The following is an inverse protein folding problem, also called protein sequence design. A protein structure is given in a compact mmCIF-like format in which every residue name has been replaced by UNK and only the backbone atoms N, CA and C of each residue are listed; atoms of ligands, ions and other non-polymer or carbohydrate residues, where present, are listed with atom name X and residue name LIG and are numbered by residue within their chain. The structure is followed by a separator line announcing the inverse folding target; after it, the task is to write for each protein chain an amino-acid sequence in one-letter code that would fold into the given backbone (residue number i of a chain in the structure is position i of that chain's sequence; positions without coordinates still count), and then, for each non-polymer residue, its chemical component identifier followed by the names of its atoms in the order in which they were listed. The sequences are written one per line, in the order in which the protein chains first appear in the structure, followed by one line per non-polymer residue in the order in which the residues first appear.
data_IF_700324363298
#
_entry.id   IF_700324363298
#
_cell.length_a   1.000
_cell.length_b   1.000
_cell.length_c   1.000
_cell.angle_alpha   90.00
_cell.angle_beta   90.00
_cell.angle_gamma   90.00
#
_symmetry.space_group_name_H-M   'P 1'
#
loop_
_entity.id
_entity.type
_entity.pdbx_description
1 polymer ?
#
# COMPACT_ATOMS: atom_id res chain seq x y z
N UNK A 1 -25.40 5.01 26.49
CA UNK A 1 -25.22 4.38 25.42
C UNK A 1 -23.73 4.42 24.44
N UNK A 2 -22.58 3.63 25.34
CA UNK A 2 -21.64 3.97 24.92
C UNK A 2 -20.59 3.01 24.78
N UNK A 3 -21.07 1.85 25.04
CA UNK A 3 -20.60 0.30 24.89
C UNK A 3 -20.27 -0.13 23.36
N UNK A 4 -20.79 0.49 22.37
CA UNK A 4 -21.12 0.01 21.05
C UNK A 4 -20.26 0.46 20.18
N UNK A 5 -19.17 1.35 20.76
CA UNK A 5 -17.47 1.73 19.65
C UNK A 5 -16.86 0.72 19.86
N UNK A 6 -16.58 0.69 20.82
CA UNK A 6 -15.28 -0.09 21.44
C UNK A 6 -15.41 -1.99 21.12
N UNK A 7 -16.13 -2.36 20.34
CA UNK A 7 -16.30 -3.86 19.94
C UNK A 7 -15.52 -3.91 18.91
N UNK A 8 -15.29 -3.85 17.89
CA UNK A 8 -14.41 -3.69 17.11
C UNK A 8 -12.80 -4.08 16.90
N UNK A 9 -12.01 -3.47 18.14
CA UNK A 9 -11.13 -3.48 18.55
C UNK A 9 -10.67 -4.29 19.74
N UNK A 10 -11.57 -4.59 20.82
CA UNK A 10 -10.82 -5.46 21.87
C UNK A 10 -10.76 -7.03 21.61
N UNK A 11 -12.04 -7.51 20.47
CA UNK A 11 -12.04 -8.83 19.65
C UNK A 11 -10.70 -9.52 19.92
N UNK A 12 -9.69 -8.86 19.50
CA UNK A 12 -8.10 -9.57 18.74
C UNK A 12 -7.81 -9.93 19.97
N UNK A 13 -7.44 -9.96 21.25
CA UNK A 13 -7.02 -10.40 22.10
C UNK A 13 -6.83 -11.30 23.14
N UNK A 14 -8.05 -12.15 22.86
CA UNK A 14 -8.46 -13.37 23.75
C UNK A 14 -9.01 -14.74 23.03
N UNK A 15 -7.88 -15.37 22.13
CA UNK A 15 -7.73 -16.57 21.72
C UNK A 15 -7.05 -17.59 23.05
N UNK A 16 -7.01 -17.61 23.90
CA UNK A 16 -7.01 -18.50 24.88
C UNK A 16 -6.67 -20.12 24.45
N UNK A 17 -5.03 -20.21 24.54
CA UNK A 17 -4.63 -22.20 24.28
C UNK A 17 -4.90 -22.46 25.89
N UNK A 18 -5.79 -23.48 25.48
CA UNK A 18 -6.60 -24.40 26.28
C UNK A 18 -5.44 -25.84 26.77
N UNK A 19 -4.84 -25.21 28.10
CA UNK A 19 -3.42 -26.00 28.71
C UNK A 19 -4.21 -27.51 28.63
N UNK A 20 -2.81 -28.21 28.28
CA UNK A 20 -3.16 -29.81 28.43
C UNK A 20 -2.84 -30.16 30.05
N UNK A 21 -4.56 -30.63 30.48
CA UNK A 21 -4.30 -31.81 31.58
C UNK A 21 -4.72 -32.82 31.64
N UNK A 22 -3.70 -33.69 32.28
CA UNK A 22 -4.04 -34.97 32.42
C UNK A 22 -5.73 -36.21 32.94
N UNK A 23 -6.03 -36.44 31.94
CA UNK A 23 -7.06 -37.22 32.74
C UNK A 23 -6.83 -38.42 33.91
N UNK A 24 -7.27 -38.15 34.86
CA UNK A 24 -7.72 -39.09 35.94
C UNK A 24 -9.00 -38.99 36.17
N UNK A 25 -9.34 -40.67 36.16
CA UNK A 25 -10.78 -41.23 36.38
C UNK A 25 -11.17 -40.91 37.52
N UNK A 26 -12.40 -40.59 37.47
CA UNK A 26 -13.20 -40.94 38.95
C UNK A 26 -14.50 -41.47 38.18
N UNK A 27 -15.06 -43.04 38.56
CA UNK A 27 -16.38 -43.79 38.05
C UNK A 27 -17.27 -43.02 38.99
N UNK A 28 -18.25 -42.33 38.14
CA UNK A 28 -19.76 -42.58 38.82
C UNK A 28 -20.93 -43.07 38.08
N UNK A 29 -21.55 -43.98 39.01
CA UNK A 29 -22.82 -44.72 38.94
C UNK A 29 -24.11 -43.50 38.23
N UNK A 30 -24.67 -43.77 37.12
CA UNK A 30 -26.25 -44.09 37.34
C UNK A 30 -27.20 -45.17 36.75
N UNK A 31 -28.40 -45.43 37.50
CA UNK A 31 -29.26 -46.45 37.25
C UNK A 31 -30.27 -46.40 36.45
N UNK A 32 -30.62 -47.39 35.85
CA UNK A 32 -31.78 -47.79 35.06
C UNK A 32 -32.62 -47.11 35.19
N UNK A 33 -33.79 -46.88 34.07
CA UNK A 33 -34.61 -48.23 33.83
C UNK A 33 -34.46 -47.76 32.07
N UNK A 34 -35.51 -48.43 30.58
CA UNK A 34 -36.10 -49.90 30.71
C UNK A 34 -37.18 -49.20 29.77
N UNK A 35 -36.76 -50.80 28.93
CA UNK A 35 -37.89 -50.59 28.00
C UNK A 35 -37.01 -52.15 26.80
N UNK A 36 -37.11 -52.77 26.03
CA UNK A 36 -36.66 -53.44 25.06
C UNK A 36 -37.32 -53.65 23.72
N UNK A 37 -36.97 -54.80 23.22
CA UNK A 37 -37.21 -55.50 21.65
C UNK A 37 -35.88 -54.48 20.81
N UNK A 38 -35.11 -55.32 20.49
CA UNK A 38 -34.67 -56.84 19.60
C UNK A 38 -35.21 -57.30 18.60
N UNK A 39 -34.32 -57.47 18.32
CA UNK A 39 -33.76 -58.64 16.68
C UNK A 39 -32.25 -59.24 16.31
N UNK A 40 -31.93 -59.80 15.99
CA UNK A 40 -31.13 -60.59 15.94
C UNK A 40 -29.88 -60.49 14.65
N UNK A 41 -28.59 -60.77 14.85
CA UNK A 41 -27.42 -61.22 14.44
C UNK A 41 -26.95 -61.62 13.32
N UNK A 42 -26.35 -61.34 12.42
CA UNK A 42 -25.18 -62.08 11.83
C UNK A 42 -23.67 -61.67 11.63
N UNK A 43 -22.82 -62.38 12.41
CA UNK A 43 -21.14 -61.91 12.40
C UNK A 43 -20.48 -62.62 11.66
N UNK A 44 -19.27 -62.04 11.22
CA UNK A 44 -18.12 -62.81 11.43
C UNK A 44 -16.84 -61.39 10.85
N UNK A 45 -16.12 -61.60 11.41
CA UNK A 45 -15.08 -62.53 12.60
C UNK A 45 -13.50 -63.03 12.50
N UNK A 46 -12.43 -62.46 12.47
CA UNK A 46 -11.18 -62.84 12.66
C UNK A 46 -10.28 -62.19 13.22
N UNK A 47 -9.61 -62.34 14.70
CA UNK A 47 -8.73 -61.93 15.06
C UNK A 47 -7.24 -62.28 15.08
N UNK A 48 -5.81 -61.59 14.90
CA UNK A 48 -4.53 -62.21 14.80
C UNK A 48 -3.70 -61.34 15.54
N UNK A 49 -3.70 -61.19 16.45
CA UNK A 49 -2.26 -61.23 17.83
C UNK A 49 -0.98 -60.64 17.26
N UNK A 50 -1.06 -59.47 18.26
CA UNK A 50 0.33 -58.83 18.63
C UNK A 50 1.73 -59.71 18.41
N UNK A 51 2.88 -59.00 18.29
CA UNK A 51 4.46 -58.96 18.91
C UNK A 51 5.26 -57.66 19.14
N UNK A 52 5.50 -57.26 20.31
CA UNK A 52 6.35 -56.93 20.53
C UNK A 52 8.10 -57.21 20.17
N UNK A 53 8.86 -55.96 19.99
CA UNK A 53 10.40 -55.84 20.09
C UNK A 53 10.90 -54.78 18.93
N UNK A 54 11.91 -53.94 19.06
CA UNK A 54 12.79 -54.70 20.03
C UNK A 54 13.86 -53.64 19.42
N UNK A 55 14.81 -52.61 20.24
CA UNK A 55 15.33 -51.34 19.61
C UNK A 55 16.72 -51.74 18.80
N UNK A 56 17.07 -51.14 17.99
CA UNK A 56 18.43 -50.42 17.63
C UNK A 56 19.11 -49.45 16.15
N UNK A 57 19.88 -48.74 17.07
CA UNK A 57 20.55 -47.69 16.00
C UNK A 57 21.07 -48.41 14.60
N UNK A 58 21.31 -48.08 13.76
CA UNK A 58 22.24 -48.31 12.43
C UNK A 58 22.44 -47.08 11.76
N UNK A 59 23.51 -46.94 11.77
CA UNK A 59 24.08 -45.46 10.65
C UNK A 59 23.96 -45.92 9.11
N UNK A 60 23.21 -45.22 7.95
CA UNK A 60 23.35 -45.14 7.19
C UNK A 60 23.89 -44.30 6.32
N UNK A 61 25.20 -44.26 6.16
CA UNK A 61 25.57 -43.06 5.57
C UNK A 61 25.68 -42.88 3.93
N UNK A 62 24.97 -42.45 3.51
CA UNK A 62 24.69 -41.98 1.86
C UNK A 62 26.04 -40.50 1.21
N UNK A 63 26.94 -41.50 1.04
CA UNK A 63 28.03 -40.78 -0.01
C UNK A 63 27.42 -39.86 -0.72
N UNK A 64 27.47 -39.10 -1.44
CA UNK A 64 27.52 -38.96 -2.94
C UNK A 64 28.50 -37.58 -2.89
N UNK A 65 29.47 -38.12 -3.79
CA UNK A 65 30.82 -37.93 -4.31
C UNK A 65 30.61 -36.74 -4.96
N UNK A 66 31.15 -35.50 -4.65
CA UNK A 66 31.98 -34.49 -6.35
C UNK A 66 32.56 -35.11 -6.70
N UNK A 67 33.09 -34.56 -8.08
CA UNK A 67 34.06 -35.13 -8.91
C UNK A 67 34.35 -33.24 -8.94
N UNK A 68 36.04 -33.23 -8.26
CA UNK A 68 36.82 -32.24 -8.15
C UNK A 68 38.27 -32.32 -9.17
N UNK A 69 38.23 -31.46 -10.31
CA UNK A 69 39.52 -30.90 -10.90
C UNK A 69 39.55 -29.75 -11.39
N UNK A 70 40.48 -28.31 -10.21
CA UNK A 70 41.48 -27.72 -10.26
C UNK A 70 41.87 -27.80 -11.75
N UNK A 71 43.08 -26.54 -12.07
CA UNK A 71 43.78 -25.56 -11.37
C UNK A 71 43.29 -24.31 -11.26
N UNK A 72 43.37 -22.84 -10.95
CA UNK A 72 44.91 -21.91 -11.08
C UNK A 72 43.71 -20.20 -11.59
N UNK A 73 43.37 -19.87 -10.49
CA UNK A 73 43.23 -18.21 -10.16
C UNK A 73 44.01 -17.20 -10.74
N UNK A 74 42.82 -16.11 -11.41
CA UNK A 74 43.70 -14.52 -11.05
C UNK A 74 42.30 -13.48 -11.38
N UNK A 75 42.41 -12.46 -10.87
CA UNK A 75 41.37 -11.84 -11.08
C UNK A 75 41.20 -10.76 -12.49
N UNK A 76 39.87 -10.48 -12.91
CA UNK A 76 39.91 -9.43 -13.93
C UNK A 76 40.03 -8.18 -13.20
N UNK A 77 40.61 -6.97 -13.39
CA UNK A 77 40.87 -6.34 -13.96
C UNK A 77 40.18 -5.76 -15.14
N UNK A 78 39.16 -4.71 -14.66
CA UNK A 78 38.68 -4.24 -15.55
C UNK A 78 40.11 -2.79 -17.19
N UNK A 79 39.33 -3.47 -18.40
CA UNK A 79 40.09 -2.56 -19.27
C UNK A 79 39.08 -2.80 -20.64
N UNK A 80 38.69 -1.87 -21.84
CA UNK A 80 38.78 -1.92 -23.14
C UNK A 80 37.55 -2.12 -23.51
N UNK A 81 36.84 -1.25 -24.08
CA UNK A 81 36.09 -1.60 -25.30
C UNK A 81 36.35 -0.18 -26.25
N UNK A 82 36.82 0.21 -27.45
CA UNK A 82 37.28 0.93 -28.04
C UNK A 82 38.52 0.66 -29.04
N UNK A 83 37.57 0.51 -30.59
CA UNK A 83 37.63 1.30 -31.53
C UNK A 83 36.56 1.38 -32.23
N UNK A 84 35.97 2.77 -33.38
CA UNK A 84 36.97 3.79 -33.95
C UNK A 84 36.72 5.08 -34.18
N UNK A 85 38.09 5.62 -34.70
CA UNK A 85 37.99 6.87 -35.43
C UNK A 85 36.96 7.38 -36.48
N UNK A 86 36.26 7.99 -37.10
CA UNK A 86 36.47 8.64 -38.65
C UNK A 86 35.52 10.19 -38.34
N UNK A 87 35.69 11.18 -37.93
CA UNK A 87 36.21 12.06 -39.01
C UNK A 87 35.69 12.83 -40.39
N UNK A 88 35.06 14.06 -40.08
CA UNK A 88 35.02 15.30 -38.92
C UNK A 88 34.42 16.20 -39.55
N UNK A 89 34.22 17.37 -39.01
CA UNK A 89 35.16 18.80 -40.03
C UNK A 89 35.23 20.09 -38.44
N UNK A 90 35.87 20.62 -38.79
CA UNK A 90 35.80 21.95 -38.00
C UNK A 90 35.00 23.04 -38.40
N UNK A 91 34.43 24.32 -37.65
CA UNK A 91 34.93 24.37 -36.10
C UNK A 91 35.20 26.14 -35.72
N UNK A 92 34.76 26.64 -34.76
CA UNK A 92 35.43 28.12 -34.67
C UNK A 92 35.87 27.82 -33.04
N UNK A 93 36.97 28.32 -32.45
CA UNK A 93 36.85 28.95 -30.80
C UNK A 93 36.35 30.12 -30.86
N UNK A 94 36.22 30.86 -29.58
CA UNK A 94 37.28 30.63 -28.27
C UNK A 94 35.74 31.38 -27.25
N UNK A 95 36.61 31.89 -26.09
CA UNK A 95 36.52 30.53 -24.60
C UNK A 95 35.53 31.52 -24.10
N UNK A 96 35.12 30.36 -22.78
CA UNK A 96 34.69 31.08 -21.56
C UNK A 96 34.74 29.61 -20.93
N UNK A 97 34.73 29.89 -19.12
CA UNK A 97 34.32 29.11 -17.98
C UNK A 97 34.97 27.47 -17.83
N UNK A 98 35.60 27.37 -16.88
CA UNK A 98 36.14 25.63 -16.94
C UNK A 98 35.20 25.14 -15.72
N UNK A 99 35.26 23.65 -16.29
CA UNK A 99 34.50 22.59 -15.80
C UNK A 99 35.24 22.00 -14.54
N UNK A 100 35.18 22.29 -12.93
CA UNK A 100 35.53 21.28 -12.08
C UNK A 100 34.99 20.09 -11.92
N UNK A 101 35.83 18.46 -12.06
CA UNK A 101 35.87 17.49 -11.52
C UNK A 101 36.13 17.44 -10.21
N UNK A 102 35.38 17.18 -9.57
CA UNK A 102 35.55 16.46 -7.83
C UNK A 102 36.35 15.33 -8.01
N UNK A 103 37.87 15.16 -7.37
CA UNK A 103 38.28 14.22 -7.04
C UNK A 103 38.36 13.75 -6.25
N UNK A 104 37.88 12.37 -5.58
CA UNK A 104 38.21 11.71 -4.43
C UNK A 104 39.63 11.75 -4.03
N UNK A 105 39.63 12.11 -3.13
CA UNK A 105 41.06 12.02 -1.85
C UNK A 105 40.94 11.03 -0.69
N UNK A 106 41.35 9.89 -0.66
CA UNK A 106 41.72 9.08 0.62
C UNK A 106 42.56 9.69 1.47
N UNK A 107 42.48 9.82 2.52
CA UNK A 107 43.33 10.69 3.67
C UNK A 107 43.98 9.19 4.45
N UNK A 108 44.93 8.77 4.41
CA UNK A 108 45.26 7.91 5.23
C UNK A 108 46.75 8.38 6.21
N UNK A 109 47.03 8.31 7.55
CA UNK A 109 47.64 9.18 8.72
C UNK A 109 47.68 8.24 9.73
N UNK A 110 48.75 8.02 10.33
CA UNK A 110 48.28 6.62 11.65
C UNK A 110 49.56 7.44 12.66
N UNK A 111 49.16 8.25 13.90
CA UNK A 111 50.26 7.98 14.69
C UNK A 111 49.80 6.80 15.42
N UNK A 112 51.41 6.09 16.22
CA UNK A 112 51.25 4.75 17.16
C UNK A 112 51.38 5.04 18.45
N UNK A 113 51.31 4.46 19.10
CA UNK A 113 51.67 4.58 21.12
C UNK A 113 51.66 3.08 21.11
N UNK A 114 53.04 2.65 21.83
CA UNK A 114 52.50 1.45 22.31
C UNK A 114 53.10 0.86 23.56
N UNK A 115 52.46 0.83 24.44
CA UNK A 115 52.29 0.10 26.25
C UNK A 115 51.44 -0.82 26.53
N UNK A 116 51.54 -2.62 26.26
CA UNK A 116 51.56 -3.43 27.69
C UNK A 116 51.06 -3.29 28.81
N UNK A 117 50.17 -3.95 29.07
CA UNK A 117 50.10 -5.22 29.64
C UNK A 117 50.15 -5.60 31.25
N UNK A 118 49.73 -6.16 32.00
CA UNK A 118 49.27 -7.35 31.73
C UNK A 118 47.81 -7.57 32.83
N UNK A 119 46.70 -8.59 32.57
CA UNK A 119 46.27 -9.01 33.57
C UNK A 119 45.06 -9.58 32.94
N UNK A 120 44.48 -10.91 33.99
CA UNK A 120 43.90 -12.22 33.57
C UNK A 120 42.49 -12.17 33.90
N UNK A 121 41.17 -13.00 32.83
CA UNK A 121 40.14 -13.64 32.90
C UNK A 121 39.10 -13.09 33.92
N UNK A 122 37.88 -12.86 33.21
CA UNK A 122 36.77 -13.13 33.59
C UNK A 122 35.69 -13.64 32.10
N UNK A 123 35.02 -14.86 32.35
CA UNK A 123 33.82 -15.13 30.99
C UNK A 123 32.44 -14.23 31.43
N UNK A 124 32.06 -14.15 30.16
CA UNK A 124 30.49 -13.72 29.88
C UNK A 124 30.79 -13.67 28.26
N UNK A 125 29.42 -13.99 27.65
CA UNK A 125 28.91 -13.96 26.17
C UNK A 125 27.83 -13.44 26.72
N UNK A 126 27.61 -11.79 25.65
CA UNK A 126 26.91 -11.16 25.71
C UNK A 126 26.43 -10.48 23.90
N UNK A 127 25.09 -10.20 24.33
CA UNK A 127 24.42 -10.50 22.59
C UNK A 127 24.74 -9.46 21.41
N UNK A 128 24.95 -9.65 19.91
CA UNK A 128 25.14 -8.35 19.20
C UNK A 128 24.09 -7.63 19.22
N UNK A 129 24.07 -5.99 19.18
CA UNK A 129 23.06 -5.26 19.48
C UNK A 129 22.68 -4.93 17.92
N UNK A 130 21.22 -4.39 17.64
CA UNK A 130 20.66 -3.88 17.06
C UNK A 130 21.22 -2.53 17.04
N UNK A 131 21.48 -1.70 15.74
CA UNK A 131 22.13 -0.11 15.29
C UNK A 131 20.82 0.52 15.64
N UNK A 132 20.65 1.67 17.10
CA UNK A 132 19.68 2.14 17.26
C UNK A 132 20.07 3.47 17.01
N UNK A 133 20.12 4.50 16.08
CA UNK A 133 19.60 5.80 15.65
C UNK A 133 18.17 6.74 15.41
N UNK A 134 17.46 6.70 16.64
CA UNK A 134 16.41 7.84 17.03
C UNK A 134 16.61 8.97 17.76
N UNK A 135 16.40 9.72 17.22
CA UNK A 135 17.13 11.63 17.12
C UNK A 135 16.33 12.24 17.41
N UNK A 136 15.70 13.13 18.92
CA UNK A 136 14.89 13.39 18.94
C UNK A 136 15.18 14.99 18.72
N UNK A 137 16.24 15.63 17.85
CA UNK A 137 15.70 16.71 16.77
C UNK A 137 15.76 17.09 15.37
N UNK A 138 15.12 15.49 15.21
CA UNK A 138 14.68 15.54 14.10
C UNK A 138 13.37 16.19 14.46
N UNK A 139 12.16 15.05 15.14
CA UNK A 139 10.82 15.65 15.86
C UNK A 139 10.61 16.92 15.87
N UNK A 140 11.89 17.78 16.51
CA UNK A 140 11.49 18.97 16.62
C UNK A 140 12.02 19.77 15.85
N UNK A 141 12.42 19.27 14.84
CA UNK A 141 12.32 20.44 13.45
C UNK A 141 11.35 20.26 12.69
N UNK A 142 10.65 19.10 12.91
CA UNK A 142 9.31 18.81 11.97
C UNK A 142 7.99 19.72 12.89
N UNK A 143 8.28 19.68 14.45
CA UNK A 143 7.60 20.65 14.74
C UNK A 143 7.62 22.14 14.63
N UNK A 144 8.86 22.48 14.24
CA UNK A 144 8.83 23.67 14.11
C UNK A 144 8.55 23.67 12.86
N UNK A 145 8.56 23.48 11.65
CA UNK A 145 8.28 23.69 10.35
C UNK A 145 6.87 23.76 10.52
N UNK A 146 6.31 22.78 11.10
CA UNK A 146 4.87 22.84 11.16
C UNK A 146 4.54 24.39 11.86
N UNK A 147 5.02 24.95 12.74
CA UNK A 147 4.79 25.78 13.29
C UNK A 147 5.04 27.41 12.00
N UNK A 148 5.75 27.04 11.72
CA UNK A 148 6.69 28.62 10.78
C UNK A 148 5.59 28.66 9.50
N UNK A 149 5.01 27.22 9.13
CA UNK A 149 3.76 27.17 8.11
C UNK A 149 3.00 27.98 8.29
N UNK A 150 2.44 28.84 9.77
CA UNK A 150 1.53 29.57 9.70
C UNK A 150 2.05 31.35 9.73
N UNK A 151 2.72 31.05 9.30
CA UNK A 151 2.89 32.78 8.37
C UNK A 151 2.30 33.07 6.87
N UNK A 152 1.29 34.53 6.65
CA UNK A 152 0.75 34.66 5.63
C UNK A 152 1.15 34.91 4.18
N UNK A 153 2.31 33.63 3.78
CA UNK A 153 2.05 34.23 2.27
C UNK A 153 3.84 33.78 1.57
N UNK A 154 4.10 33.41 0.02
CA UNK A 154 3.10 32.80 -0.34
C UNK A 154 2.66 31.04 -0.22
N UNK A 155 1.09 31.84 -0.85
CA UNK A 155 0.43 30.40 -0.32
C UNK A 155 0.65 29.27 -1.35
N UNK A 156 2.03 28.91 -1.44
CA UNK A 156 2.15 27.48 -2.42
C UNK A 156 3.63 26.67 -1.78
N UNK A 157 4.55 26.99 -1.08
CA UNK A 157 5.92 26.35 -1.24
C UNK A 157 5.98 24.92 0.14
N UNK A 158 4.70 25.19 0.90
CA UNK A 158 4.36 24.09 2.14
C UNK A 158 3.28 23.15 2.04
N UNK A 159 2.60 22.72 0.49
CA UNK A 159 1.25 21.89 0.64
C UNK A 159 1.70 20.33 0.55
N UNK A 160 2.86 20.45 0.33
CA UNK A 160 3.62 18.63 -0.20
C UNK A 160 5.21 18.79 0.33
N UNK A 161 5.82 17.83 0.62
CA UNK A 161 6.93 17.83 1.24
C UNK A 161 7.53 16.48 0.54
N UNK A 162 9.01 16.55 0.25
CA UNK A 162 9.37 15.26 -0.50
C UNK A 162 10.06 14.38 1.01
N UNK A 163 9.57 13.25 0.31
CA UNK A 163 9.81 11.84 1.04
C UNK A 163 10.86 10.87 0.21
N UNK A 164 12.52 11.20 0.51
CA UNK A 164 13.35 10.26 -0.05
C UNK A 164 12.44 10.69 -1.80
N UNK A 165 12.30 11.52 -2.57
CA UNK A 165 11.93 11.36 -3.76
C UNK A 165 10.94 11.07 -4.37
N UNK A 166 9.79 11.25 -2.80
CA UNK A 166 8.41 11.32 -3.37
C UNK A 166 7.79 12.25 -2.76
N UNK A 167 6.76 13.21 -3.66
CA UNK A 167 6.19 14.22 -3.05
C UNK A 167 4.61 13.52 -2.08
N UNK A 168 5.01 14.29 -0.86
CA UNK A 168 3.44 13.78 -0.21
C UNK A 168 3.06 14.66 0.71
N UNK A 169 2.12 14.83 0.95
CA UNK A 169 1.58 15.73 2.37
C UNK A 169 1.28 15.43 3.40
N UNK A 170 1.50 16.15 4.63
CA UNK A 170 1.60 16.24 6.11
C UNK A 170 0.67 15.08 6.85
N UNK A 171 -0.34 14.55 6.01
CA UNK A 171 -0.96 13.72 7.09
C UNK A 171 0.01 12.22 6.92
N UNK A 172 0.94 11.75 5.89
CA UNK A 172 1.70 10.77 5.38
C UNK A 172 2.89 11.43 6.37
N UNK A 173 3.31 10.49 7.64
CA UNK A 173 4.10 10.87 8.88
C UNK A 173 5.26 9.74 8.11
N UNK A 174 6.51 10.59 8.22
CA UNK A 174 7.85 9.64 8.11
C UNK A 174 7.81 8.24 8.70
N UNK A 175 7.51 7.72 9.97
CA UNK A 175 6.96 6.52 10.75
C UNK A 175 6.23 5.86 9.43
N UNK A 176 5.31 6.14 8.96
CA UNK A 176 4.06 5.56 9.08
C UNK A 176 4.15 5.57 7.40
N UNK A 177 5.28 6.05 6.35
CA UNK A 177 5.84 5.65 5.08
C UNK A 177 7.08 4.64 4.88
N UNK A 178 7.45 4.92 5.98
CA UNK A 178 8.97 3.75 6.33
C UNK A 178 8.72 2.99 6.49
N UNK A 179 7.66 2.77 7.48
CA UNK A 179 6.66 1.33 7.57
C UNK A 179 6.30 0.93 6.35
N UNK A 180 5.26 1.40 5.56
CA UNK A 180 4.53 1.25 4.36
C UNK A 180 5.57 0.78 3.48
N UNK A 181 6.72 1.59 2.98
CA UNK A 181 7.31 1.23 1.92
C UNK A 181 8.38 -0.41 2.95
N UNK A 182 8.22 -1.02 3.95
CA UNK A 182 8.98 -1.89 4.64
C UNK A 182 7.27 -3.46 4.92
N UNK A 183 6.70 -2.89 4.39
CA UNK A 183 5.62 -3.84 4.23
C UNK A 183 6.52 -5.12 3.59
N UNK A 184 5.84 -6.37 3.45
CA UNK A 184 6.13 -7.73 2.94
C UNK A 184 4.72 -8.29 2.73
N UNK A 185 4.44 -8.02 1.56
CA UNK A 185 2.92 -8.56 1.11
C UNK A 185 2.56 -10.40 1.34
N UNK A 186 1.75 -10.51 1.91
CA UNK A 186 1.45 -11.83 2.14
C UNK A 186 1.31 -12.95 1.32
N UNK A 187 1.31 -13.99 0.69
CA UNK A 187 0.49 -14.89 -0.29
C UNK A 187 -1.00 -14.71 -0.21
N UNK A 188 -1.56 -14.12 -1.27
CA UNK A 188 -3.07 -13.81 -1.43
C UNK A 188 -3.32 -12.57 -0.99
N UNK A 189 -2.42 -11.46 -0.51
CA UNK A 189 -3.14 -10.27 -0.32
C UNK A 189 -3.61 -9.07 -1.64
N UNK A 190 -4.50 -8.46 -1.48
CA UNK A 190 -5.00 -7.77 -2.80
C UNK A 190 -4.91 -6.14 -2.44
N UNK A 191 -4.09 -5.70 -3.13
CA UNK A 191 -3.83 -3.95 -3.89
C UNK A 191 -5.06 -3.58 -4.27
N UNK A 192 -5.20 -1.88 -3.86
CA UNK A 192 -5.98 -1.75 -4.91
C UNK A 192 -5.17 -0.26 -5.46
N UNK A 193 -4.66 -0.12 -6.11
CA UNK A 193 -3.65 0.41 -6.46
C UNK A 193 -4.44 1.59 -7.79
N UNK A 194 -3.70 3.15 -7.09
CA UNK A 194 -4.11 4.26 -8.21
C UNK A 194 -3.05 5.50 -7.82
N UNK A 195 -2.51 6.33 -8.69
CA UNK A 195 -2.57 7.66 -8.38
C UNK A 195 -3.55 8.61 -7.90
N UNK A 196 -3.38 9.21 -6.94
CA UNK A 196 -4.62 9.88 -6.47
C UNK A 196 -5.78 10.54 -7.57
N UNK A 197 -6.90 10.06 -7.24
CA UNK A 197 -8.59 10.88 -7.66
C UNK A 197 -9.08 9.99 -9.15
N UNK A 198 -8.19 9.02 -8.94
CA UNK A 198 -8.40 8.27 -10.53
C UNK A 198 -9.38 6.79 -10.19
N UNK A 199 -10.01 7.06 -9.34
CA UNK A 199 -11.12 6.38 -8.89
C UNK A 199 -11.01 5.39 -7.49
N UNK A 200 -9.76 5.37 -7.07
CA UNK A 200 -9.51 4.39 -5.47
C UNK A 200 -10.78 3.75 -4.85
N UNK A 201 -11.56 4.71 -4.32
CA UNK A 201 -12.44 5.05 -3.43
C UNK A 201 -13.82 3.65 -3.97
N UNK A 202 -13.96 4.38 -5.68
CA UNK A 202 -15.10 3.03 -6.33
C UNK A 202 -14.31 1.69 -6.06
N UNK A 203 -13.03 1.73 -6.41
CA UNK A 203 -12.78 0.37 -6.26
C UNK A 203 -13.06 -0.35 -4.96
N UNK A 204 -12.54 0.32 -3.95
CA UNK A 204 -12.23 -0.27 -2.31
C UNK A 204 -13.63 -0.57 -2.18
N UNK A 205 -15.36 0.00 -2.73
CA UNK A 205 -16.24 -0.09 -2.63
C UNK A 205 -16.52 -1.15 -3.50
N UNK A 206 -16.02 -1.70 -4.51
CA UNK A 206 -16.59 -2.79 -5.59
C UNK A 206 -15.84 -3.77 -5.36
N UNK A 207 -14.64 -4.01 -4.60
CA UNK A 207 -13.93 -5.53 -3.95
C UNK A 207 -13.96 -5.86 -2.79
N UNK A 208 -14.80 -4.65 -1.96
CA UNK A 208 -15.17 -4.72 -0.29
C UNK A 208 -16.60 -5.65 -0.39
N UNK A 209 -17.68 -5.37 -1.94
CA UNK A 209 -18.87 -5.65 -1.95
C UNK A 209 -18.93 -6.99 -2.33
N UNK A 210 -17.91 -7.44 -3.23
CA UNK A 210 -17.91 -8.53 -4.09
C UNK A 210 -17.18 -9.37 -2.73
N UNK A 211 -16.41 -9.35 -2.00
CA UNK A 211 -16.20 -10.17 -1.01
C UNK A 211 -17.12 -9.79 -0.05
N UNK A 212 -18.40 -9.32 0.16
CA UNK A 212 -19.04 -9.35 1.19
C UNK A 212 -20.79 -9.61 0.48
N UNK A 213 -20.40 -10.66 -0.65
CA UNK A 213 -22.13 -10.99 -1.39
C UNK A 213 -22.63 -9.49 -1.66
N UNK A 214 -22.40 -8.45 -1.90
CA UNK A 214 -23.32 -7.36 -1.68
C UNK A 214 -23.92 -6.62 -0.70
N UNK A 215 -23.49 -7.07 0.51
CA UNK A 215 -23.66 -6.30 1.86
C UNK A 215 -22.38 -5.63 2.21
N UNK A 216 -23.16 -3.83 2.12
CA UNK A 216 -22.04 -2.87 2.37
C UNK A 216 -21.44 -2.76 3.63
N UNK A 217 -19.97 -2.30 4.08
CA UNK A 217 -19.75 -1.98 5.29
C UNK A 217 -20.74 -1.26 6.17
N UNK A 218 -21.24 -1.64 7.54
CA UNK A 218 -22.02 -0.73 8.00
C UNK A 218 -22.29 1.30 8.37
N UNK A 219 -20.29 1.19 8.68
CA UNK A 219 -19.84 2.54 8.45
C UNK A 219 -18.33 3.01 7.76
N UNK A 220 -17.95 4.13 7.82
CA UNK A 220 -16.43 4.15 7.01
C UNK A 220 -15.40 3.38 7.84
N UNK A 221 -15.69 3.26 9.16
CA UNK A 221 -14.37 2.54 10.02
C UNK A 221 -14.36 1.22 9.44
N UNK A 222 -15.50 0.35 9.46
CA UNK A 222 -15.52 -1.30 9.02
C UNK A 222 -15.46 -0.86 7.34
N UNK A 223 -15.14 -0.16 6.83
CA UNK A 223 -15.24 0.27 5.12
C UNK A 223 -13.52 0.41 5.47
N UNK A 224 -12.84 1.41 6.19
CA UNK A 224 -11.49 1.75 5.92
C UNK A 224 -10.71 0.45 7.40
N UNK A 225 -11.50 -0.54 7.67
CA UNK A 225 -10.37 -1.68 8.17
C UNK A 225 -10.19 -2.23 7.29
N UNK A 226 -11.15 -3.25 6.44
CA UNK A 226 -11.20 -4.12 5.51
C UNK A 226 -10.22 -3.12 4.29
N UNK A 227 -10.26 -1.91 3.88
CA UNK A 227 -9.38 -1.08 2.82
C UNK A 227 -8.43 -0.11 3.67
N UNK A 228 -7.74 -0.61 4.35
CA UNK A 228 -6.42 -0.18 4.71
C UNK A 228 -5.81 0.84 3.70
N UNK A 229 -5.37 2.13 4.21
CA UNK A 229 -4.46 3.00 3.22
C UNK A 229 -3.28 2.86 3.89
N UNK A 230 -2.23 2.27 3.14
CA UNK A 230 -0.80 1.51 3.67
C UNK A 230 0.16 3.15 4.13
N UNK A 231 0.35 3.53 3.32
CA UNK A 231 0.96 5.46 3.71
C UNK A 231 0.66 5.66 4.88
N UNK A 232 -1.03 6.01 4.80
CA UNK A 232 -1.11 6.76 6.10
C UNK A 232 -1.17 5.53 7.69
N UNK A 233 -0.99 4.30 7.54
CA UNK A 233 -1.77 3.34 8.47
C UNK A 233 -0.17 2.47 8.81
N UNK A 234 0.56 2.73 8.06
CA UNK A 234 2.11 2.15 7.99
C UNK A 234 1.53 0.22 7.59
N UNK A 235 2.58 -0.56 7.96
CA UNK A 235 2.53 -2.06 7.52
C UNK A 235 1.08 -3.03 8.94
N UNK A 236 1.66 -2.04 9.87
CA UNK A 236 0.59 -2.17 10.98
C UNK A 236 -0.99 -2.41 10.53
N UNK A 237 -1.29 -1.36 9.38
CA UNK A 237 -3.28 -1.15 9.17
C UNK A 237 -3.32 -2.52 8.29
N UNK A 238 -2.12 -2.69 7.67
CA UNK A 238 -2.40 -3.73 6.31
C UNK A 238 -2.45 -5.26 6.98
N UNK A 239 -1.43 -5.42 8.26
CA UNK A 239 -1.16 -6.78 8.71
C UNK A 239 -2.59 -6.79 9.60
N UNK A 240 -3.37 -6.26 10.10
CA UNK A 240 -4.11 -6.07 11.24
C UNK A 240 -5.79 -6.27 10.51
N UNK A 241 -5.67 -5.86 8.98
CA UNK A 241 -6.85 -5.90 8.01
C UNK A 241 -7.23 -7.12 8.12
N UNK A 242 -8.82 -7.56 8.41
CA UNK A 242 -9.77 -8.62 8.00
C UNK A 242 -9.50 -9.08 6.79
N UNK A 243 -9.10 -10.26 6.18
CA UNK A 243 -9.53 -10.91 5.36
C UNK A 243 -10.19 -12.19 5.13
N UNK A 244 -11.11 -12.19 4.11
CA UNK A 244 -10.84 -10.85 2.45
C UNK A 244 -10.59 -9.83 3.02
N UNK A 245 -10.03 -8.72 2.44
CA UNK A 245 -9.67 -7.56 2.27
C UNK A 245 -9.03 -7.03 1.47
N UNK A 246 -8.75 -5.79 1.13
CA UNK A 246 -7.74 -5.16 -0.24
C UNK A 246 -7.14 -3.99 0.02
N UNK A 247 -5.97 -3.77 0.38
CA UNK A 247 -4.93 -2.88 1.05
C UNK A 247 -4.82 -1.22 -0.30
N UNK A 248 -5.35 -0.34 0.33
CA UNK A 248 -5.45 1.00 -0.75
C UNK A 248 -3.96 1.35 -0.48
N UNK A 249 -3.16 1.40 -1.88
CA UNK A 249 -1.99 2.51 -2.31
C UNK A 249 -2.05 3.41 -3.04
N UNK A 250 -1.26 4.83 -3.22
CA UNK A 250 -0.88 5.47 -4.08
C UNK A 250 0.38 5.19 -5.01
N UNK A 251 1.29 4.18 -4.27
CA UNK A 251 2.73 4.33 -4.68
C UNK A 251 2.95 3.99 -6.03
N UNK A 252 3.72 4.37 -6.92
CA UNK A 252 4.49 4.24 -8.30
C UNK A 252 4.71 2.80 -7.86
N UNK A 253 4.98 2.15 -9.33
CA UNK A 253 5.42 0.67 -9.21
C UNK A 253 6.91 0.50 -8.45
N UNK A 254 8.02 1.29 -8.76
CA UNK A 254 9.11 1.38 -8.22
C UNK A 254 9.35 1.60 -6.45
N UNK A 255 8.31 2.16 -6.09
CA UNK A 255 8.15 1.91 -4.46
C UNK A 255 7.58 1.19 -3.74
N UNK A 256 6.78 0.67 -4.44
CA UNK A 256 5.46 -0.41 -4.34
C UNK A 256 6.05 -1.92 -3.52
N UNK A 257 5.41 -1.92 -2.50
CA UNK A 257 5.66 -3.20 -1.47
C UNK A 257 4.38 -4.53 -3.06
N UNK A 258 5.92 -5.44 -3.47
CA UNK A 258 5.57 -6.51 -4.59
C UNK A 258 5.99 -7.52 -4.49
N UNK A 259 4.59 -8.67 -4.63
CA UNK A 259 5.10 -9.73 -4.27
C UNK A 259 4.46 -10.80 -5.45
N UNK A 260 5.02 -11.74 -6.39
CA UNK A 260 4.44 -12.40 -7.56
C UNK A 260 2.86 -13.29 -7.12
N UNK A 261 2.81 -13.53 -5.97
CA UNK A 261 1.53 -13.88 -5.36
C UNK A 261 0.50 -13.16 -4.84
N UNK A 262 0.86 -12.10 -4.75
CA UNK A 262 -0.37 -10.63 -4.06
C UNK A 262 -0.84 -10.28 -5.69
N UNK A 263 -2.02 -10.10 -5.40
CA UNK A 263 -2.56 -9.18 -6.78
C UNK A 263 -3.08 -7.80 -6.42
N UNK A 264 -2.51 -6.82 -7.57
CA UNK A 264 -2.88 -5.74 -7.76
C UNK A 264 -4.16 -5.15 -8.75
N UNK A 265 -5.01 -4.45 -8.24
CA UNK A 265 -5.86 -3.48 -9.12
C UNK A 265 -5.29 -2.25 -9.06
N UNK A 266 -4.66 -2.05 -10.38
CA UNK A 266 -4.70 -0.90 -10.85
C UNK A 266 -5.49 0.37 -11.61
N UNK A 267 -6.28 1.36 -11.11
CA UNK A 267 -7.08 2.06 -11.60
C UNK A 267 -6.20 3.73 -12.45
N UNK A 268 -6.67 3.63 -13.49
CA UNK A 268 -5.87 4.67 -14.11
C UNK A 268 -7.32 5.82 -14.64
N UNK A 269 -7.19 7.01 -14.61
CA UNK A 269 -8.28 8.04 -15.08
C UNK A 269 -7.87 9.46 -15.85
N UNK A 270 -8.50 9.57 -17.10
CA UNK A 270 -8.10 10.92 -17.94
C UNK A 270 -7.54 11.70 -17.13
N UNK A 271 -6.42 12.51 -17.55
CA UNK A 271 -5.20 13.34 -16.93
C UNK A 271 -6.24 14.88 -16.76
N UNK A 272 -6.73 15.08 -17.41
CA UNK A 272 -7.91 16.20 -17.35
C UNK A 272 -8.57 16.22 -15.71
N UNK A 273 -9.52 15.07 -16.14
CA UNK A 273 -10.56 14.97 -14.89
C UNK A 273 -10.17 14.50 -13.73
N UNK A 274 -8.54 13.94 -13.83
CA UNK A 274 -7.64 13.17 -12.56
C UNK A 274 -7.34 14.82 -11.93
N UNK A 275 -6.68 15.64 -12.77
CA UNK A 275 -6.24 17.01 -12.35
C UNK A 275 -7.10 17.45 -11.50
N UNK A 276 -8.39 18.11 -12.25
CA UNK A 276 -9.62 18.81 -11.43
C UNK A 276 -10.02 17.95 -10.54
N UNK A 277 -10.64 16.86 -9.87
CA UNK A 277 -10.86 15.78 -9.14
C UNK A 277 -9.59 15.78 -7.82
N UNK A 278 -8.03 16.25 -8.67
CA UNK A 278 -7.39 15.76 -7.45
C UNK A 278 -7.27 17.84 -6.66
N UNK A 279 -7.20 18.81 -7.23
CA UNK A 279 -7.60 20.42 -7.17
C UNK A 279 -8.43 20.88 -5.99
N UNK A 280 -9.87 19.71 -6.30
CA UNK A 280 -10.93 19.79 -5.05
C UNK A 280 -10.27 18.89 -4.00
N UNK A 281 -9.77 17.77 -3.72
CA UNK A 281 -9.46 17.43 -2.86
C UNK A 281 -8.57 17.68 -2.23
N UNK A 282 -7.23 18.58 -2.69
CA UNK A 282 -6.33 19.12 -1.62
C UNK A 282 -6.86 20.26 -1.38
N UNK A 283 -7.79 20.69 -1.94
CA UNK A 283 -8.00 22.35 -1.38
C UNK A 283 -9.49 21.82 -0.51
N UNK A 284 -10.15 20.99 -0.34
CA UNK A 284 -11.23 20.73 0.56
C UNK A 284 -10.69 19.98 2.07
N UNK A 285 -9.75 19.62 1.87
CA UNK A 285 -8.89 18.87 3.11
C UNK A 285 -7.94 19.49 3.91
N UNK A 286 -8.49 19.83 4.87
CA UNK A 286 -7.48 21.18 5.42
C UNK A 286 -6.26 20.41 6.11
N UNK A 287 -6.46 19.27 5.85
CA UNK A 287 -4.67 18.52 5.85
C UNK A 287 -3.31 19.20 4.71
N UNK A 288 -3.71 19.39 3.60
CA UNK A 288 -3.16 20.20 2.34
C UNK A 288 -2.73 21.35 2.46
N UNK A 289 -3.25 22.75 3.64
CA UNK A 289 -3.37 24.37 3.96
C UNK A 289 -3.18 24.68 2.43
N UNK A 290 -4.24 23.84 1.66
CA UNK A 290 -4.72 24.99 0.53
C UNK A 290 -6.22 25.42 0.68
N UNK A 291 -7.34 25.41 1.44
CA UNK A 291 -8.54 26.33 1.62
C UNK A 291 -8.84 27.56 0.58
N UNK A 292 -7.79 28.26 0.38
CA UNK A 292 -7.99 29.32 -0.44
C UNK A 292 -7.23 28.79 -1.67
N UNK A 293 -6.70 27.91 -1.80
CA UNK A 293 -6.17 27.87 -3.15
C UNK A 293 -6.95 28.00 -4.70
N UNK A 294 -6.29 28.47 -5.67
CA UNK A 294 -7.06 28.68 -6.88
C UNK A 294 -6.90 27.01 -7.66
N UNK A 295 -7.26 27.04 -9.13
CA UNK A 295 -7.26 25.85 -9.22
C UNK A 295 -5.87 26.26 -10.62
N UNK A 296 -5.94 27.42 -10.96
CA UNK A 296 -4.34 27.72 -12.25
C UNK A 296 -3.13 27.56 -10.95
N UNK A 297 -3.20 27.61 -9.33
CA UNK A 297 -1.67 27.46 -8.43
C UNK A 297 -1.67 25.82 -8.49
N UNK A 298 -2.67 24.66 -8.19
CA UNK A 298 -3.55 23.62 -8.31
C UNK A 298 -2.10 23.01 -9.85
N UNK A 299 -2.80 23.58 -10.71
CA UNK A 299 -2.50 23.15 -11.80
C UNK A 299 -1.05 23.01 -11.94
N UNK A 300 -0.58 24.12 -11.92
CA UNK A 300 1.17 24.61 -11.84
C UNK A 300 1.99 23.56 -11.05
N UNK A 301 1.60 23.01 -9.60
CA UNK A 301 2.23 21.95 -9.00
C UNK A 301 1.52 20.74 -9.66
N UNK A 302 0.43 20.24 -10.24
CA UNK A 302 0.39 19.05 -10.98
C UNK A 302 1.23 19.45 -11.91
N UNK A 303 1.30 19.82 -13.31
CA UNK A 303 2.50 19.93 -14.32
C UNK A 303 3.87 19.89 -13.87
N UNK A 304 4.18 20.05 -13.03
CA UNK A 304 5.55 19.91 -12.31
C UNK A 304 5.82 18.45 -11.56
N UNK A 305 4.55 18.00 -11.29
CA UNK A 305 4.76 16.91 -10.54
C UNK A 305 4.95 17.13 -9.27
N UNK A 306 4.66 18.26 -8.86
CA UNK A 306 4.62 18.50 -7.07
C UNK A 306 3.56 18.23 -6.07
N UNK A 307 2.82 17.19 -6.39
CA UNK A 307 1.57 16.82 -5.52
C UNK A 307 1.70 15.34 -4.98
N UNK A 308 0.77 14.76 -4.30
CA UNK A 308 0.96 13.47 -3.47
C UNK A 308 1.38 12.70 -4.49
N UNK A 309 2.02 11.92 -4.55
CA UNK A 309 2.89 10.64 -5.22
C UNK A 309 2.97 11.08 -6.66
N UNK A 310 3.77 12.17 -6.69
CA UNK A 310 4.46 12.67 -7.76
C UNK A 310 3.94 13.67 -9.40
N UNK A 311 4.56 13.07 -9.96
CA UNK A 311 4.00 12.87 -11.80
C UNK A 311 3.29 11.88 -12.12
N UNK A 312 1.71 13.06 -12.14
CA UNK A 312 0.80 11.54 -12.64
C UNK A 312 1.90 10.65 -13.82
N UNK A 313 2.42 10.90 -15.16
CA UNK A 313 2.50 10.11 -16.33
C UNK A 313 4.02 9.24 -15.93
N UNK A 314 4.47 9.73 -14.77
CA UNK A 314 5.76 8.90 -14.19
C UNK A 314 5.01 7.55 -13.80
N UNK A 315 3.96 8.20 -12.73
CA UNK A 315 3.43 7.36 -11.85
C UNK A 315 2.35 6.44 -12.51
N UNK A 316 1.85 6.58 -13.18
CA UNK A 316 1.35 6.03 -14.24
C UNK A 316 2.04 5.06 -15.27
N UNK A 317 3.01 5.70 -15.50
CA UNK A 317 3.60 4.52 -16.27
C UNK A 317 4.36 3.39 -15.87
N UNK A 318 5.15 3.51 -14.90
CA UNK A 318 5.79 2.75 -14.06
C UNK A 318 4.84 1.30 -13.49
N UNK A 319 3.60 2.33 -14.00
CA UNK A 319 2.56 0.21 -13.58
C UNK A 319 2.05 -0.21 -14.58
N UNK A 320 1.62 0.82 -16.01
CA UNK A 320 1.85 0.79 -17.20
C UNK A 320 2.66 -0.61 -18.08
N UNK A 321 3.81 -0.19 -17.71
CA UNK A 321 5.02 -1.48 -18.23
C UNK A 321 4.46 -2.58 -17.64
N UNK A 322 3.78 -3.21 -16.59
CA UNK A 322 3.55 -3.90 -15.74
C UNK A 322 1.61 -4.47 -16.06
N UNK A 323 1.45 -3.65 -16.75
CA UNK A 323 -0.15 -4.53 -17.55
C UNK A 323 -0.34 -5.54 -17.79
N UNK A 324 0.55 -5.96 -18.54
CA UNK A 324 0.45 -7.55 -18.97
C UNK A 324 0.43 -8.73 -17.75
N UNK A 325 1.00 -8.21 -16.85
CA UNK A 325 2.06 -9.36 -15.91
C UNK A 325 0.36 -9.76 -14.97
N UNK A 326 0.09 -11.37 -14.32
CA UNK A 326 -0.60 -12.00 -14.61
C UNK A 326 -1.65 -11.61 -12.70
N UNK A 327 -0.39 -10.95 -12.09
CA UNK A 327 -1.31 -10.71 -11.09
C UNK A 327 -1.76 -9.13 -10.68
N UNK A 328 -1.65 -8.88 -11.96
CA UNK A 328 -2.18 -7.18 -12.13
C UNK A 328 -3.19 -6.95 -13.30
N UNK A 329 -4.08 -6.30 -12.53
CA UNK A 329 -5.33 -5.72 -13.21
C UNK A 329 -5.43 -4.71 -13.70
N UNK A 330 -5.21 -4.17 -14.62
CA UNK A 330 -5.11 -2.45 -15.17
C UNK A 330 -6.39 -2.53 -15.90
N UNK A 331 -6.94 -1.42 -15.31
CA UNK A 331 -8.21 -0.64 -15.53
C UNK A 331 -8.40 0.99 -15.79
N UNK A 332 -9.43 1.68 -16.79
CA UNK A 332 -9.91 3.00 -16.55
C UNK A 332 -11.16 3.04 -16.03
N UNK A 333 -11.09 4.42 -15.47
CA UNK A 333 -11.98 4.48 -14.33
C UNK A 333 -14.02 4.91 -15.69
N UNK A 334 -13.08 5.59 -16.76
CA UNK A 334 -14.12 5.31 -17.70
C UNK A 334 -14.76 3.91 -18.30
N UNK A 335 -13.84 3.30 -18.79
CA UNK A 335 -14.31 1.94 -18.62
C UNK A 335 -15.16 1.42 -17.65
N UNK A 336 -14.68 1.21 -16.18
CA UNK A 336 -16.00 1.07 -15.10
C UNK A 336 -17.21 1.80 -15.20
N UNK A 337 -16.87 3.31 -15.82
CA UNK A 337 -18.17 4.09 -16.04
C UNK A 337 -19.06 3.28 -17.42
N UNK A 338 -18.55 3.09 -18.33
CA UNK A 338 -19.24 2.57 -19.77
C UNK A 338 -20.18 1.42 -19.76
N UNK A 339 -19.19 0.79 -18.80
CA UNK A 339 -20.02 -0.88 -18.75
C UNK A 339 -19.24 -1.41 -16.62
N UNK A 340 -20.56 -0.36 -15.64
CA UNK A 340 -20.13 -1.16 -14.74
C UNK A 340 -20.41 -2.79 -14.38
N UNK A 341 -21.15 -2.98 -15.06
CA UNK A 341 -21.87 -4.28 -14.89
C UNK A 341 -20.49 -5.25 -15.31
N UNK A 342 -20.34 -5.33 -16.69
CA UNK A 342 -19.07 -5.98 -16.78
C UNK A 342 -18.03 -6.12 -16.22
N UNK A 343 -17.51 -4.89 -16.02
CA UNK A 343 -16.28 -4.74 -15.20
C UNK A 343 -16.05 -4.97 -13.90
N UNK A 344 -17.06 -5.02 -12.99
CA UNK A 344 -17.50 -5.79 -11.90
C UNK A 344 -16.98 -7.10 -12.04
N UNK A 345 -17.87 -7.70 -13.22
CA UNK A 345 -17.64 -9.39 -13.27
C UNK A 345 -15.98 -9.63 -13.49
N UNK A 346 -15.32 -8.58 -14.10
CA UNK A 346 -13.96 -9.40 -14.88
C UNK A 346 -13.28 -8.93 -13.36
N UNK A 347 -13.30 -7.67 -12.54
CA UNK A 347 -12.77 -7.83 -11.46
C UNK A 347 -12.80 -8.83 -10.13
N UNK A 348 -14.09 -9.22 -10.15
CA UNK A 348 -14.61 -10.53 -9.38
C UNK A 348 -13.77 -12.11 -9.95
N UNK A 349 -13.70 -12.30 -11.33
CA UNK A 349 -13.07 -13.46 -11.74
C UNK A 349 -11.31 -13.36 -11.67
N UNK A 350 -10.37 -12.53 -11.71
CA UNK A 350 -9.57 -11.21 -11.07
C UNK A 350 -9.25 -11.47 -9.80
N UNK A 351 -10.06 -11.70 -8.92
CA UNK A 351 -10.17 -11.59 -7.35
C UNK A 351 -10.11 -13.31 -7.24
N UNK A 352 -11.08 -14.15 -7.72
CA UNK A 352 -11.10 -15.07 -7.93
C UNK A 352 -12.61 -15.90 -8.43
N UNK A 353 -12.06 -16.57 -9.37
CA UNK A 353 -13.17 -16.84 -10.72
C UNK A 353 -14.23 -17.79 -10.33
N UNK A 354 -14.16 -18.89 -9.15
CA UNK A 354 -15.30 -20.09 -8.76
C UNK A 354 -15.66 -19.70 -7.46
N UNK A 355 -14.89 -18.82 -7.14
CA UNK A 355 -14.79 -18.16 -5.48
C UNK A 355 -16.12 -16.57 -5.71
N UNK A 356 -15.99 -16.22 -6.57
CA UNK A 356 -16.46 -14.61 -6.76
C UNK A 356 -17.40 -14.42 -8.36
N UNK A 357 -16.42 -14.69 -9.38
CA UNK A 357 -16.76 -14.41 -10.88
C UNK A 357 -18.02 -15.28 -11.19
N UNK A 358 -18.14 -16.42 -11.19
CA UNK A 358 -18.96 -17.67 -11.47
C UNK A 358 -19.93 -17.65 -10.34
N UNK A 359 -19.85 -16.97 -9.25
CA UNK A 359 -20.58 -16.80 -7.78
C UNK A 359 -22.35 -15.98 -8.37
N UNK A 360 -21.38 -14.73 -8.62
CA UNK A 360 -22.14 -13.17 -9.33
C UNK A 360 -22.66 -13.77 -10.61
N UNK A 361 -22.42 -14.75 -10.91
CA UNK A 361 -22.78 -14.96 -12.57
C UNK A 361 -24.55 -16.11 -12.44
N UNK A 362 -24.40 -16.49 -11.38
CA UNK A 362 -25.38 -17.78 -11.03
C UNK A 362 -25.73 -17.28 -9.88
N UNK A 363 -25.42 -16.18 -8.99
CA UNK A 363 -26.69 -15.36 -8.19
C UNK A 363 -26.81 -13.91 -9.19
N UNK A 364 -27.63 -13.65 -9.83
CA UNK A 364 -28.12 -12.11 -10.17
C UNK A 364 -28.37 -11.27 -9.19
N UNK A 365 -29.27 -11.56 -7.85
CA UNK A 365 -29.60 -10.96 -6.98
C UNK A 365 -28.53 -10.47 -6.46
N UNK A 366 -27.10 -11.52 -6.24
CA UNK A 366 -26.21 -10.79 -5.43
C UNK A 366 -25.65 -9.89 -6.47
N UNK A 367 -25.22 -9.87 -7.77
CA UNK A 367 -24.74 -8.69 -8.38
C UNK A 367 -25.21 -7.83 -8.56
N UNK A 368 -26.88 -7.51 -8.27
CA UNK A 368 -27.96 -6.38 -8.18
C UNK A 368 -27.44 -5.78 -7.06
N UNK A 369 -27.04 -6.41 -5.91
CA UNK A 369 -26.78 -6.18 -4.18
C UNK A 369 -25.81 -5.12 -4.24
N UNK A 370 -24.60 -5.78 -5.24
CA UNK A 370 -23.10 -5.27 -5.52
C UNK A 370 -23.67 -3.98 -6.01
N UNK A 371 -24.21 -3.90 -7.21
CA UNK A 371 -24.08 -2.85 -7.98
C UNK A 371 -24.77 -1.58 -7.34
N UNK A 372 -25.75 -1.59 -6.66
CA UNK A 372 -27.15 -1.14 -5.58
C UNK A 372 -25.39 0.21 -4.55
N UNK A 373 -25.00 -1.22 -3.94
CA UNK A 373 -23.95 -0.64 -3.20
C UNK A 373 -23.00 0.18 -3.39
N UNK A 374 -22.52 -0.61 -4.39
CA UNK A 374 -20.86 0.84 -4.77
C UNK A 374 -21.70 2.07 -6.12
N UNK A 375 -22.93 2.65 -5.29
CA UNK A 375 -23.54 3.60 -6.47
C UNK A 375 -22.92 4.51 -5.90
N UNK A 376 -22.65 6.06 -6.60
CA UNK A 376 -22.51 7.29 -5.97
C UNK A 376 -23.02 8.08 -4.42
N UNK A 377 -24.71 7.38 -4.40
CA UNK A 377 -25.46 7.60 -3.46
C UNK A 377 -24.53 6.77 -2.26
N UNK A 378 -24.83 5.50 -2.39
CA UNK A 378 -24.39 4.61 -1.46
C UNK A 378 -22.92 5.01 -0.68
N UNK A 379 -21.81 4.94 -1.76
CA UNK A 379 -20.88 6.04 -1.64
C UNK A 379 -20.69 6.89 -0.72
N UNK A 380 -21.72 8.09 -0.81
CA UNK A 380 -22.11 9.43 0.11
C UNK A 380 -21.97 9.13 1.16
N UNK A 381 -23.08 8.19 1.19
CA UNK A 381 -23.32 7.58 2.89
C UNK A 381 -22.39 7.09 3.32
N UNK A 382 -21.94 6.14 2.83
CA UNK A 382 -20.41 5.40 3.51
C UNK A 382 -19.85 6.22 3.97
N UNK A 383 -19.42 7.37 3.20
CA UNK A 383 -18.06 8.26 3.44
C UNK A 383 -18.67 9.77 4.41
N UNK A 384 -19.91 9.49 4.46
CA UNK A 384 -20.29 11.24 5.36
C UNK A 384 -19.36 11.38 6.70
N UNK A 385 -18.91 10.51 7.48
CA UNK A 385 -18.35 10.45 8.77
C UNK A 385 -17.08 10.82 8.25
N UNK A 386 -16.52 10.69 7.30
CA UNK A 386 -15.59 10.87 6.86
C UNK A 386 -15.51 12.73 7.18
N UNK A 387 -16.31 13.62 7.42
CA UNK A 387 -16.27 14.94 7.65
C UNK A 387 -15.70 15.06 9.48
N UNK A 388 -16.34 13.92 9.93
CA UNK A 388 -16.33 13.87 11.66
C UNK A 388 -15.27 13.34 12.29
N UNK A 389 -14.77 12.39 11.13
CA UNK A 389 -13.30 11.33 11.47
C UNK A 389 -11.94 12.09 12.40
N UNK A 390 -11.51 13.00 12.15
CA UNK A 390 -10.71 13.45 12.82
C UNK A 390 -11.13 14.40 14.02
N UNK A 391 -12.57 14.69 14.10
CA UNK A 391 -13.11 15.09 15.83
C UNK A 391 -13.38 13.27 16.34
N UNK A 392 -13.53 12.40 15.98
CA UNK A 392 -13.95 11.52 16.51
C UNK A 392 -12.55 10.52 17.33
N UNK A 393 -11.82 10.22 15.84
CA UNK A 393 -10.31 10.59 16.46
C UNK A 393 -9.11 11.12 17.78
N UNK A 394 -9.52 12.34 17.55
CA UNK A 394 -8.91 13.48 18.66
C UNK A 394 -9.70 12.92 20.09
N UNK A 395 -10.76 12.50 19.92
CA UNK A 395 -11.93 11.92 20.98
C UNK A 395 -11.04 11.16 22.10
N UNK A 396 -10.54 10.28 21.21
CA UNK A 396 -9.62 9.07 21.55
C UNK A 396 -8.34 9.37 22.47
N UNK A 397 -8.17 8.80 23.55
CA UNK A 397 -7.08 8.81 24.34
C UNK A 397 -5.89 8.13 24.18
N UNK A 398 -4.88 8.82 23.16
CA UNK A 398 -3.50 8.08 22.85
C UNK A 398 -3.11 7.14 22.58
N UNK A 399 -2.97 6.49 23.82
CA UNK A 399 -2.80 5.13 24.90
C UNK A 399 -3.77 4.44 23.83
N UNK A 400 -4.64 4.49 23.46
CA UNK A 400 -5.60 3.52 22.91
C UNK A 400 -5.66 3.37 21.43
N UNK A 401 -5.01 4.25 21.06
CA UNK A 401 -4.90 4.88 19.19
C UNK A 401 -3.72 3.88 18.76
N UNK A 402 -4.16 2.75 18.01
CA UNK A 402 -3.21 2.25 16.87
C UNK A 402 -1.77 2.74 16.43
N UNK A 403 -0.95 2.66 16.75
CA UNK A 403 0.66 3.10 16.29
C UNK A 403 0.41 4.35 15.13
N UNK A 404 -0.35 3.80 14.38
CA UNK A 404 -0.06 4.57 12.86
C UNK A 404 -1.26 5.80 12.64
N UNK A 405 -2.41 5.23 13.19
CA UNK A 405 -2.89 6.29 13.67
C UNK A 405 -2.99 7.51 14.89
N UNK A 406 -2.16 7.08 15.64
CA UNK A 406 -1.62 7.90 17.00
C UNK A 406 -0.77 9.23 16.19
N UNK A 407 0.41 8.12 15.10
CA UNK A 407 1.12 8.98 14.14
C UNK A 407 0.39 10.09 13.79
N UNK A 408 -1.13 9.89 13.14
CA UNK A 408 -1.46 11.15 12.41
C UNK A 408 -1.95 12.20 13.29
N UNK A 409 -2.62 11.69 14.58
CA UNK A 409 -3.27 12.57 15.58
C UNK A 409 -1.99 13.49 16.18
N UNK A 410 -1.00 13.49 16.50
CA UNK A 410 0.68 13.90 16.66
C UNK A 410 0.62 14.74 15.71
N UNK A 411 0.76 14.59 14.23
CA UNK A 411 1.45 15.30 13.03
C UNK A 411 0.55 16.61 12.80
N UNK A 412 -0.52 16.01 12.73
CA UNK A 412 -1.50 17.02 11.95
C UNK A 412 -2.26 18.24 13.49
N UNK A 413 -2.38 17.46 14.45
CA UNK A 413 -3.07 18.32 16.02
C UNK A 413 -3.90 18.78 15.39
N UNK A 414 -4.64 20.02 15.82
CA UNK A 414 -5.62 21.02 14.99
C UNK A 414 -5.80 21.03 13.93
N UNK A 415 -5.40 20.46 13.01
CA UNK A 415 -5.51 20.16 11.52
C UNK A 415 -6.55 19.36 11.23
N UNK A 416 -6.29 18.44 12.02
CA UNK A 416 -7.65 17.12 12.26
C UNK A 416 -8.85 17.69 12.26
N UNK A 417 -8.99 18.47 13.59
CA UNK A 417 -10.16 18.49 14.05
C UNK A 417 -11.17 19.60 13.00
N UNK A 418 -10.28 20.46 12.17
CA UNK A 418 -11.14 21.23 10.83
C UNK A 418 -11.69 20.15 10.00
N UNK A 419 -13.21 20.18 9.85
CA UNK A 419 -13.94 19.56 9.43
C UNK A 419 -13.52 19.97 7.90
N UNK A 420 -13.82 18.37 6.89
CA UNK A 420 -13.38 18.56 5.61
C UNK A 420 -14.55 19.42 4.52
N UNK A 421 -14.53 20.11 3.72
CA UNK A 421 -15.49 20.84 2.89
C UNK A 421 -15.94 20.11 1.93
N UNK A 422 -17.00 20.33 1.09
CA UNK A 422 -18.13 19.86 0.14
C UNK A 422 -17.88 18.53 0.49
N UNK A 423 -17.75 17.91 -0.79
CA UNK A 423 -18.08 16.34 -0.93
C UNK A 423 -17.23 15.79 -1.13
N UNK A 424 -16.39 14.87 -0.46
CA UNK A 424 -15.29 13.25 -0.82
C UNK A 424 -15.77 12.92 -1.90
N UNK A 425 -16.74 12.25 -2.59
CA UNK A 425 -17.71 11.40 -3.44
C UNK A 425 -18.34 12.90 -4.25
N UNK A 426 -17.35 13.52 -4.76
CA UNK A 426 -18.09 15.21 -5.41
C UNK A 426 -18.91 14.69 -6.63
N UNK A 427 -18.45 14.51 -8.19
CA UNK A 427 -19.81 14.13 -9.07
C UNK A 427 -19.61 12.91 -9.67
N UNK A 428 -18.54 12.71 -9.69
CA UNK A 428 -18.25 10.90 -10.36
C UNK A 428 -18.65 11.03 -11.80
N UNK A 429 -18.43 11.85 -12.52
CA UNK A 429 -18.68 12.01 -14.18
C UNK A 429 -17.55 11.75 -15.01
N UNK A 430 -17.49 11.76 -15.86
CA UNK A 430 -16.01 12.01 -17.08
C UNK A 430 -16.51 12.91 -17.97
N UNK A 431 -15.86 13.85 -18.48
CA UNK A 431 -15.52 15.18 -18.96
C UNK A 431 -15.92 16.32 -18.32
N UNK A 432 -15.74 16.81 -17.28
CA UNK A 432 -15.92 18.07 -16.42
C UNK A 432 -15.03 18.72 -16.54
N UNK A 433 -13.63 18.18 -16.56
CA UNK A 433 -12.62 19.46 -17.03
C UNK A 433 -13.08 20.45 -17.88
N UNK A 434 -13.53 20.51 -18.16
CA UNK A 434 -14.28 21.50 -19.64
C UNK A 434 -14.66 22.72 -19.11
N UNK A 435 -15.30 22.38 -17.88
CA UNK A 435 -15.66 23.68 -16.86
C UNK A 435 -14.29 24.79 -16.35
N UNK A 436 -13.49 23.94 -16.14
CA UNK A 436 -12.05 24.52 -15.52
C UNK A 436 -11.02 24.64 -16.10
N UNK A 437 -10.46 24.15 -16.99
CA UNK A 437 -9.41 24.56 -17.77
C UNK A 437 -9.71 25.42 -18.71
N UNK A 438 -8.79 26.89 -18.72
CA UNK A 438 -8.70 27.54 -19.70
C UNK A 438 -7.61 26.76 -20.92
N UNK A 439 -7.91 27.92 -22.36
CA UNK A 439 -7.27 27.11 -23.71
C UNK A 439 -5.75 26.84 -23.13
N UNK A 440 -5.02 28.02 -22.68
CA UNK A 440 -4.08 27.93 -22.43
C UNK A 440 -3.77 26.14 -21.53
N UNK A 441 -4.26 26.35 -20.59
CA UNK A 441 -3.80 25.15 -19.65
C UNK A 441 -4.29 24.02 -20.30
N UNK A 442 -5.04 23.67 -21.29
CA UNK A 442 -5.34 22.80 -22.43
C UNK A 442 -3.81 22.06 -23.33
N UNK A 443 -3.34 23.60 -23.79
CA UNK A 443 -1.94 23.40 -24.43
C UNK A 443 -0.48 23.05 -23.35
N UNK A 444 -0.97 23.70 -22.27
CA UNK A 444 0.26 23.20 -21.48
C UNK A 444 0.07 21.32 -20.80
N UNK A 445 -1.03 20.99 -20.62
CA UNK A 445 -0.96 19.65 -20.69
C UNK A 445 -0.92 18.78 -21.77
N UNK A 446 -1.42 19.49 -22.70
CA UNK A 446 -0.63 18.70 -24.05
C UNK A 446 0.33 18.60 -24.38
N UNK A 447 1.55 19.50 -24.01
CA UNK A 447 2.83 19.62 -24.33
C UNK A 447 3.27 18.39 -23.10
N UNK A 448 2.90 18.45 -22.01
CA UNK A 448 3.28 17.76 -20.86
C UNK A 448 2.78 16.06 -21.43
N UNK A 449 1.73 15.84 -21.76
CA UNK A 449 1.49 14.56 -22.14
C UNK A 449 2.33 14.14 -23.30
N UNK A 450 2.56 14.93 -24.30
CA UNK A 450 3.22 14.27 -25.61
C UNK A 450 4.70 14.60 -25.32
N UNK A 451 5.28 15.06 -24.21
CA UNK A 451 6.40 14.99 -23.50
C UNK A 451 6.51 13.72 -22.64
N UNK A 452 5.64 13.47 -22.00
CA UNK A 452 6.10 12.01 -20.73
C UNK A 452 5.46 11.03 -21.31
N UNK A 453 4.93 10.78 -22.24
CA UNK A 453 4.33 9.58 -22.87
C UNK A 453 4.82 9.51 -24.42
N UNK A 454 5.51 10.15 -25.08
CA UNK A 454 6.23 9.67 -26.12
C UNK A 454 7.05 8.91 -26.13
N UNK A 455 6.88 7.48 -27.30
CA UNK A 455 6.80 6.44 -27.45
C UNK A 455 6.17 4.94 -26.61
N UNK A 456 5.46 5.13 -25.67
CA UNK A 456 4.24 4.62 -25.20
C UNK A 456 2.89 4.71 -25.72
N UNK A 457 1.88 3.97 -25.90
CA UNK A 457 0.61 3.91 -26.21
C UNK A 457 -0.17 4.03 -25.10
N UNK A 458 0.01 4.42 -23.82
CA UNK A 458 -0.57 4.95 -22.66
C UNK A 458 -2.00 5.80 -22.78
N UNK A 459 -1.62 6.68 -23.97
CA UNK A 459 -2.71 7.80 -24.46
C UNK A 459 -4.05 6.84 -25.64
N UNK A 460 -4.06 5.54 -25.96
CA UNK A 460 -4.66 5.42 -26.47
C UNK A 460 -6.34 4.77 -25.73
N UNK A 461 -5.47 4.21 -24.32
CA UNK A 461 -6.43 3.91 -23.60
C UNK A 461 -7.81 5.17 -23.18
N UNK A 462 -7.82 6.16 -23.43
CA UNK A 462 -8.43 7.73 -23.81
C UNK A 462 -9.19 8.09 -25.10
N UNK A 463 -9.02 6.85 -26.21
CA UNK A 463 -8.98 7.67 -27.62
C UNK A 463 -10.57 7.95 -27.98
N UNK A 464 -10.94 7.50 -27.26
CA UNK A 464 -12.81 7.13 -27.56
C UNK A 464 -13.50 8.23 -26.69
N UNK A 465 -12.72 8.80 -25.97
CA UNK A 465 -13.25 10.15 -24.97
C UNK A 465 -13.01 11.57 -25.41
N UNK A 466 -12.58 11.85 -26.25
CA UNK A 466 -12.88 13.04 -26.90
C UNK A 466 -11.95 14.13 -26.25
N UNK A 467 -11.19 13.83 -25.73
CA UNK A 467 -9.71 14.54 -24.90
C UNK A 467 -9.11 15.73 -26.15
N UNK A 468 -8.65 16.43 -25.88
CA UNK A 468 -8.17 17.88 -26.72
C UNK A 468 -6.70 17.66 -27.49
#
# INVERSE_FOLDING_TARGET
MSDAILAPFIALTLVLVPPLRRQRGICQRRLRSGGGLGFQLHASGREGTCKKTGKRRVLARARRTYPASSVGGRAPTCLSCSPHYGAGYAGKEDPGVRAECCVCRYLSGGVCLIAADAGEKHSRLSASAMPSSWNPLEEEADKKAAEEACQPGPACRNVYRDFDGLYVSHMFTDRNMRSALSYEPLDGDVFIVSYPKCGTTWMQHIVCNIYRDGVPPANHMEFMSMAPFLELLGAEGARSMPRPGAIKTHLPFNKQPYSPKAKYIYVTRNPYDCCVSFYYHTRNFPAYLFEDGTFDQFFDMFIEGKVDFGDYFDHVLSWYEHRGDSNVFFVTYEDIKKDTRGWVLKIADFLGKEEYGDKLRQHPDMLEKVLGAISIESMKKINADLKAWGQELSSVPPELLPPGVRSIVESLGSMLTKPVQGEFVRKGIVGDWRNHFSPEQVERLKKRIALKTAGSDLMDLWKDTNLP
#
